data_IF_298569050932
#
_entry.id   IF_298569050932
#
_cell.length_a   1.000
_cell.length_b   1.000
_cell.length_c   1.000
_cell.angle_alpha   90.00
_cell.angle_beta   90.00
_cell.angle_gamma   90.00
#
_symmetry.space_group_name_H-M   'P 1'
#
loop_
_entity.id
_entity.type
_entity.pdbx_description
1 polymer ?
#
# COMPACT_ATOMS: atom_id res chain seq x y z
N UNK A 1 38.32 -8.51 -17.08
CA UNK A 1 38.61 -7.39 -16.52
C UNK A 1 37.82 -7.51 -14.97
N UNK A 2 38.45 -7.57 -13.71
CA UNK A 2 37.22 -7.58 -12.59
C UNK A 2 37.32 -6.31 -12.06
N UNK A 3 35.49 -5.60 -13.16
CA UNK A 3 35.49 -4.11 -12.23
C UNK A 3 35.78 -4.12 -11.02
N UNK A 4 35.68 -5.03 -10.21
CA UNK A 4 35.42 -4.49 -8.44
C UNK A 4 36.70 -4.46 -7.92
N UNK A 5 37.77 -5.01 -8.86
CA UNK A 5 39.39 -3.92 -8.09
C UNK A 5 39.62 -2.46 -8.76
N UNK A 6 39.17 -2.01 -9.20
CA UNK A 6 38.84 -0.80 -9.75
C UNK A 6 37.98 0.34 -8.45
N UNK A 7 36.43 -0.46 -8.48
CA UNK A 7 35.83 -0.19 -7.60
C UNK A 7 36.44 -0.05 -5.93
N UNK A 8 37.08 -1.50 -5.78
CA UNK A 8 37.51 -1.01 -4.48
C UNK A 8 38.62 -0.42 -3.98
N UNK A 9 39.45 0.39 -4.79
CA UNK A 9 40.68 1.07 -4.84
C UNK A 9 40.28 2.38 -4.19
N UNK A 10 41.01 2.64 -2.78
CA UNK A 10 41.25 3.43 -1.53
C UNK A 10 40.98 4.86 -2.67
N UNK A 11 40.77 5.89 -2.59
CA UNK A 11 40.53 7.34 -3.13
C UNK A 11 40.58 7.25 -4.60
N UNK A 12 39.80 6.51 -4.98
CA UNK A 12 39.41 6.85 -6.10
C UNK A 12 38.64 8.11 -6.63
N UNK A 13 38.54 8.93 -7.49
CA UNK A 13 37.99 10.19 -7.56
C UNK A 13 36.47 9.91 -7.86
N UNK A 14 35.63 10.29 -7.81
CA UNK A 14 33.84 10.59 -8.05
C UNK A 14 33.79 10.80 -9.48
N UNK A 15 34.62 11.57 -10.07
CA UNK A 15 34.37 11.27 -11.85
C UNK A 15 34.52 10.01 -12.30
N UNK A 16 36.21 9.45 -12.03
CA UNK A 16 35.85 8.03 -12.29
C UNK A 16 35.25 7.11 -12.09
N UNK A 17 34.73 6.55 -10.62
CA UNK A 17 33.77 6.06 -10.50
C UNK A 17 32.36 6.56 -11.17
N UNK A 18 31.98 7.44 -11.68
CA UNK A 18 30.89 7.77 -12.08
C UNK A 18 30.96 7.19 -13.86
N UNK A 19 32.35 7.22 -14.14
CA UNK A 19 32.58 6.97 -15.45
C UNK A 19 32.38 5.42 -15.35
N UNK A 20 32.95 4.87 -14.79
CA UNK A 20 32.70 3.30 -14.36
C UNK A 20 31.56 2.98 -14.19
N UNK A 21 30.61 3.78 -13.35
CA UNK A 21 28.79 3.27 -13.41
C UNK A 21 28.12 3.54 -14.60
N UNK A 22 28.87 4.65 -15.49
CA UNK A 22 28.54 4.68 -16.83
C UNK A 22 28.33 3.80 -18.01
N UNK A 23 29.61 3.18 -17.89
CA UNK A 23 29.60 2.24 -18.59
C UNK A 23 29.21 0.19 -18.27
N UNK A 24 29.05 0.59 -16.76
CA UNK A 24 28.21 -0.77 -16.05
C UNK A 24 26.60 -0.74 -16.66
N UNK A 25 25.81 0.37 -16.39
CA UNK A 25 24.81 0.58 -16.54
C UNK A 25 25.06 0.81 -18.26
N UNK A 26 25.12 0.59 -19.05
CA UNK A 26 25.20 1.01 -20.34
C UNK A 26 25.29 -0.83 -21.05
N UNK A 27 26.50 -1.22 -20.33
CA UNK A 27 26.75 -2.81 -20.86
C UNK A 27 25.39 -3.86 -20.21
N UNK A 28 24.81 -3.30 -18.90
CA UNK A 28 23.86 -4.30 -18.51
C UNK A 28 22.21 -3.88 -18.68
N UNK A 29 22.46 -2.66 -19.54
CA UNK A 29 21.01 -2.59 -20.07
C UNK A 29 20.31 -3.47 -20.73
N UNK A 30 20.97 -3.68 -22.10
CA UNK A 30 20.18 -4.82 -22.60
C UNK A 30 19.91 -5.77 -22.48
N UNK A 31 20.39 -6.10 -21.54
CA UNK A 31 20.12 -7.48 -19.91
C UNK A 31 19.03 -7.42 -19.67
N UNK A 32 19.08 -5.94 -18.64
CA UNK A 32 17.45 -5.58 -17.69
C UNK A 32 16.43 -6.07 -18.62
N UNK A 33 16.48 -5.14 -20.15
CA UNK A 33 15.50 -5.37 -20.91
C UNK A 33 14.76 -6.74 -21.02
N UNK A 34 15.92 -7.40 -21.38
CA UNK A 34 15.89 -9.08 -21.58
C UNK A 34 15.25 -9.44 -20.24
N UNK A 35 15.58 -9.31 -18.90
CA UNK A 35 15.24 -9.67 -17.70
C UNK A 35 13.40 -9.32 -17.71
N UNK A 36 13.21 -8.41 -17.94
CA UNK A 36 11.93 -7.33 -17.91
C UNK A 36 10.72 -8.01 -19.03
N UNK A 37 11.26 -8.59 -19.70
CA UNK A 37 10.64 -9.16 -20.84
C UNK A 37 10.29 -10.76 -20.52
N UNK A 38 11.71 -11.36 -19.83
CA UNK A 38 11.19 -12.96 -19.61
C UNK A 38 10.05 -12.74 -17.84
N UNK A 39 10.38 -11.76 -17.32
CA UNK A 39 9.52 -10.99 -15.70
C UNK A 39 8.29 -11.62 -16.01
N UNK A 40 7.72 -10.15 -16.72
CA UNK A 40 6.62 -10.31 -18.02
C UNK A 40 5.95 -11.74 -18.66
N UNK A 41 6.92 -12.37 -19.01
CA UNK A 41 6.20 -13.86 -19.53
C UNK A 41 6.08 -14.59 -18.71
N UNK A 42 6.60 -15.11 -17.44
CA UNK A 42 6.40 -15.21 -16.05
C UNK A 42 5.18 -15.03 -15.29
N UNK A 43 5.07 -13.72 -15.41
CA UNK A 43 3.98 -13.24 -14.82
C UNK A 43 3.04 -12.43 -15.61
N UNK A 44 2.78 -13.16 -16.57
CA UNK A 44 1.76 -12.65 -17.63
C UNK A 44 -0.02 -12.72 -17.27
N UNK A 45 -0.66 -13.31 -15.87
CA UNK A 45 -1.48 -12.91 -14.84
C UNK A 45 -1.56 -11.60 -14.37
N UNK A 46 -0.04 -11.33 -13.97
CA UNK A 46 -0.04 -9.80 -13.81
C UNK A 46 -0.40 -9.28 -14.28
N UNK A 47 0.88 -9.02 -15.44
CA UNK A 47 1.56 -7.92 -16.46
C UNK A 47 0.56 -8.11 -17.51
N UNK A 48 -0.94 -8.29 -17.63
CA UNK A 48 -1.29 -8.42 -18.65
C UNK A 48 -1.88 -7.24 -19.40
N UNK A 49 -2.16 -6.13 -18.05
CA UNK A 49 -2.94 -5.26 -18.63
C UNK A 49 -1.59 -3.62 -18.82
N UNK A 50 -0.47 -4.28 -18.05
CA UNK A 50 0.82 -3.15 -18.05
C UNK A 50 1.29 -3.28 -18.92
N UNK A 51 1.90 -1.84 -20.06
CA UNK A 51 2.38 -1.79 -21.36
C UNK A 51 3.93 -2.24 -20.87
N UNK A 52 4.76 -2.73 -22.28
CA UNK A 52 6.22 -3.36 -22.04
C UNK A 52 6.81 -2.22 -21.72
N UNK A 53 6.64 -0.86 -22.46
CA UNK A 53 7.40 0.40 -22.56
C UNK A 53 7.62 0.55 -20.96
N UNK A 54 6.76 0.46 -20.18
CA UNK A 54 6.53 0.49 -18.59
C UNK A 54 6.79 0.09 -17.95
N UNK A 55 7.41 -1.53 -18.41
CA UNK A 55 8.36 -2.61 -17.42
C UNK A 55 9.28 -2.72 -17.76
N UNK A 56 9.90 -2.05 -18.76
CA UNK A 56 11.27 -1.28 -19.37
C UNK A 56 11.89 -0.58 -18.47
N UNK A 57 11.13 0.63 -18.26
CA UNK A 57 11.13 1.92 -17.76
C UNK A 57 11.29 1.27 -16.31
N UNK A 58 10.89 0.45 -15.34
CA UNK A 58 11.34 -0.05 -14.29
C UNK A 58 12.33 -0.97 -13.88
N UNK A 59 12.68 -1.58 -15.01
CA UNK A 59 13.65 -2.57 -14.78
C UNK A 59 14.87 -1.40 -15.36
N UNK A 60 14.95 -0.10 -16.06
CA UNK A 60 16.03 0.59 -16.03
C UNK A 60 16.68 1.09 -14.92
N UNK A 61 14.92 1.77 -14.18
CA UNK A 61 15.24 2.45 -12.62
C UNK A 61 15.94 1.56 -11.89
N UNK A 62 15.73 -0.10 -11.98
CA UNK A 62 15.80 -1.16 -10.63
C UNK A 62 17.57 -1.00 -11.17
N UNK A 63 18.00 -1.37 -12.43
CA UNK A 63 19.52 -1.26 -12.78
C UNK A 63 20.17 0.04 -12.08
N UNK A 64 19.46 0.88 -12.43
CA UNK A 64 20.45 2.15 -12.38
C UNK A 64 20.44 2.75 -10.59
N UNK A 65 19.49 2.23 -10.04
CA UNK A 65 19.38 2.01 -8.21
C UNK A 65 20.57 1.19 -7.86
N UNK A 66 20.86 -0.63 -8.34
CA UNK A 66 21.79 -1.30 -8.60
C UNK A 66 23.16 -0.26 -8.69
N UNK A 67 23.07 0.34 -9.79
CA UNK A 67 24.78 0.70 -9.72
C UNK A 67 25.21 1.84 -9.08
N UNK A 68 24.36 2.66 -8.42
CA UNK A 68 24.42 3.82 -7.59
C UNK A 68 24.98 3.27 -6.24
N UNK A 69 24.29 2.00 -6.05
CA UNK A 69 24.41 1.34 -4.62
C UNK A 69 25.12 0.52 -4.49
N UNK A 70 26.27 0.13 -5.78
CA UNK A 70 27.01 -1.04 -5.54
C UNK A 70 28.22 -0.67 -4.98
N UNK A 71 28.52 -1.56 -4.20
CA UNK A 71 30.07 -1.70 -3.02
C UNK A 71 30.47 -2.37 -2.84
N UNK A 72 31.01 -3.59 -3.91
CA UNK A 72 31.46 -4.92 -3.81
C UNK A 72 32.61 -4.81 -2.54
N UNK A 73 32.48 -5.54 -1.38
CA UNK A 73 33.38 -5.92 -0.27
C UNK A 73 34.49 -6.57 -0.85
N UNK A 74 34.15 -7.59 -1.83
CA UNK A 74 35.48 -8.78 -2.20
C UNK A 74 35.35 -8.26 -3.72
N UNK A 75 36.35 -9.34 -4.60
CA UNK A 75 36.48 -9.47 -6.13
C UNK A 75 35.85 -10.06 -6.53
N UNK A 76 35.29 -11.33 -5.71
CA UNK A 76 34.09 -12.14 -6.24
C UNK A 76 33.14 -11.71 -6.32
N UNK A 77 32.56 -10.39 -5.80
CA UNK A 77 31.38 -10.24 -6.12
C UNK A 77 30.48 -9.60 -7.56
N UNK A 78 29.78 -10.60 -7.93
CA UNK A 78 29.36 -10.47 -9.06
C UNK A 78 28.24 -9.64 -9.02
N UNK A 79 28.24 -8.59 -9.92
CA UNK A 79 27.36 -7.59 -10.08
C UNK A 79 25.84 -8.04 -10.63
N UNK A 80 26.26 -8.69 -11.49
CA UNK A 80 24.85 -9.71 -12.28
C UNK A 80 23.65 -10.15 -11.04
N UNK A 81 24.16 -11.15 -10.32
CA UNK A 81 23.67 -11.36 -8.85
C UNK A 81 22.74 -10.15 -7.86
N UNK A 82 23.70 -9.08 -7.52
CA UNK A 82 23.25 -8.18 -6.65
C UNK A 82 22.19 -7.08 -7.95
N UNK A 83 22.22 -6.69 -9.29
CA UNK A 83 21.43 -6.41 -9.56
C UNK A 83 19.97 -6.99 -10.01
N UNK A 84 20.23 -8.21 -10.32
CA UNK A 84 18.91 -9.24 -9.87
C UNK A 84 18.08 -9.08 -8.89
N UNK A 85 18.32 -8.72 -7.43
CA UNK A 85 17.73 -8.37 -6.36
C UNK A 85 17.08 -6.91 -6.58
N UNK A 86 17.84 -5.49 -7.29
CA UNK A 86 17.36 -4.60 -7.57
C UNK A 86 16.35 -4.59 -8.61
N UNK A 87 16.62 -5.14 -10.01
CA UNK A 87 15.35 -5.50 -10.71
C UNK A 87 13.98 -6.11 -10.52
N UNK A 88 14.04 -7.47 -9.99
CA UNK A 88 13.12 -7.83 -9.43
C UNK A 88 12.02 -7.05 -8.27
N UNK A 89 12.67 -5.98 -7.11
CA UNK A 89 12.41 -5.12 -6.40
C UNK A 89 11.52 -4.37 -6.92
N UNK A 90 12.13 -3.82 -8.13
CA UNK A 90 11.84 -2.49 -9.18
C UNK A 90 10.45 -3.16 -10.11
N UNK A 91 10.31 -4.01 -10.72
CA UNK A 91 9.16 -4.78 -11.04
C UNK A 91 8.10 -5.37 -10.69
N UNK A 92 8.59 -6.03 -9.79
CA UNK A 92 7.51 -6.17 -8.35
C UNK A 92 6.37 -4.59 -8.18
N UNK A 93 7.57 -3.56 -7.79
CA UNK A 93 6.70 -2.80 -7.45
C UNK A 93 5.85 -2.09 -8.81
N UNK A 94 6.39 -1.85 -9.60
CA UNK A 94 5.49 -1.64 -11.06
C UNK A 94 4.72 -1.85 -11.19
N UNK A 95 4.78 -3.27 -11.39
CA UNK A 95 3.64 -4.38 -11.29
C UNK A 95 2.21 -3.88 -10.62
N UNK A 96 2.58 -3.71 -9.17
CA UNK A 96 1.90 -3.35 -8.23
C UNK A 96 1.05 -1.97 -7.91
N UNK A 97 2.06 -0.86 -8.90
CA UNK A 97 1.96 0.58 -8.97
C UNK A 97 0.94 0.58 -10.09
N UNK A 98 0.84 -0.15 -11.12
CA UNK A 98 0.18 -0.11 -12.33
C UNK A 98 -1.18 -1.07 -12.54
N UNK A 99 -1.20 -1.94 -11.25
CA UNK A 99 -2.12 -3.09 -10.77
C UNK A 99 -3.47 -1.71 -11.02
N UNK A 100 -4.43 -2.85 -11.48
CA UNK A 100 -6.45 -2.09 -11.99
C UNK A 100 -6.61 -1.56 -10.76
N UNK A 101 -7.07 -0.58 -10.86
CA UNK A 101 -7.90 0.08 -9.49
C UNK A 101 -8.60 -1.08 -8.85
N UNK A 102 -8.27 -1.45 -7.35
CA UNK A 102 -8.91 -2.19 -6.86
C UNK A 102 -8.87 -2.37 -5.45
N UNK A 103 -10.01 -2.35 -4.81
CA UNK A 103 -10.58 -2.16 -3.24
C UNK A 103 -9.55 -2.35 -2.32
N UNK A 104 -8.46 -3.47 -3.23
CA UNK A 104 -7.20 -4.31 -1.92
C UNK A 104 -6.04 -3.50 -2.35
N UNK A 105 -5.96 -2.86 -0.16
CA UNK A 105 -4.62 -2.26 -0.33
C UNK A 105 -3.52 -2.35 -1.10
N UNK A 106 -2.54 -1.46 -1.89
CA UNK A 106 -1.32 -2.03 -2.30
C UNK A 106 -0.21 -2.63 -1.68
N UNK A 107 -0.80 -2.46 0.05
CA UNK A 107 -0.24 -3.20 0.76
C UNK A 107 -0.32 -4.68 0.93
N UNK A 108 -1.55 -4.89 0.98
CA UNK A 108 -2.12 -6.34 1.21
C UNK A 108 -1.46 -7.45 -0.37
N UNK A 109 -1.71 -6.14 -1.29
CA UNK A 109 -1.20 -6.88 -2.82
C UNK A 109 0.35 -7.66 -2.36
N UNK A 110 1.18 -6.73 -1.95
CA UNK A 110 2.37 -7.27 -1.80
C UNK A 110 2.73 -8.23 -0.62
N UNK A 111 1.90 -9.00 -0.18
CA UNK A 111 1.70 -10.05 0.61
C UNK A 111 1.12 -11.07 -0.01
N UNK A 112 2.28 -12.42 -0.22
CA UNK A 112 2.03 -13.62 -0.65
C UNK A 112 0.91 -14.38 0.48
N UNK A 113 -0.20 -14.40 -0.18
CA UNK A 113 -1.00 -15.13 0.74
C UNK A 113 -0.57 -16.45 0.59
N UNK A 114 0.04 -16.58 1.80
CA UNK A 114 0.19 -18.21 2.35
C UNK A 114 -1.31 -18.18 2.65
N UNK A 115 -1.25 -19.62 1.72
CA UNK A 115 -2.10 -20.76 1.52
C UNK A 115 -3.50 -20.58 1.14
N UNK A 116 -3.89 -20.64 -0.20
CA UNK A 116 -5.04 -20.40 -0.80
C UNK A 116 -5.90 -21.35 -0.32
N UNK A 117 -7.04 -21.03 0.32
CA UNK A 117 -8.37 -21.17 0.85
C UNK A 117 -9.27 -21.75 -0.62
N UNK A 118 -9.29 -22.96 -1.02
CA UNK A 118 -9.56 -22.58 -2.69
C UNK A 118 -11.13 -21.91 -2.40
N UNK A 119 -11.03 -20.63 -3.45
CA UNK A 119 -12.54 -19.87 -3.19
C UNK A 119 -12.94 -20.63 -4.01
N UNK A 120 -14.43 -21.90 -3.60
CA UNK A 120 -15.20 -22.25 -4.73
C UNK A 120 -15.95 -21.12 -5.34
N UNK A 121 -16.61 -21.41 -6.66
CA UNK A 121 -17.12 -20.43 -7.53
C UNK A 121 -18.30 -20.23 -7.09
N UNK A 122 -18.64 -20.24 -6.22
CA UNK A 122 -20.03 -19.67 -5.29
C UNK A 122 -20.01 -18.22 -5.07
N UNK A 123 -18.55 -17.46 -4.67
CA UNK A 123 -18.03 -16.05 -4.73
C UNK A 123 -18.29 -14.90 -5.83
N UNK A 124 -18.58 -15.41 -6.54
CA UNK A 124 -19.31 -13.88 -7.32
C UNK A 124 -20.18 -13.38 -6.66
N UNK A 125 -19.66 -12.57 -5.89
CA UNK A 125 -20.71 -11.83 -5.32
C UNK A 125 -20.86 -10.26 -6.27
N UNK A 126 -22.08 -10.44 -6.87
CA UNK A 126 -22.70 -9.35 -7.56
C UNK A 126 -23.89 -9.11 -6.96
N UNK A 127 -24.05 -9.57 -5.70
CA UNK A 127 -25.41 -9.37 -4.81
C UNK A 127 -24.61 -8.88 -3.28
N UNK A 128 -24.97 -7.63 -2.78
CA UNK A 128 -24.66 -7.45 -1.76
C UNK A 128 -24.46 -6.18 -1.19
N UNK A 129 -24.19 -5.20 -2.76
CA UNK A 129 -24.65 -3.68 -2.56
C UNK A 129 -25.92 -3.50 -2.72
N UNK A 130 -26.49 -4.02 -1.82
CA UNK A 130 -28.16 -3.29 -1.81
C UNK A 130 -27.24 -1.97 -1.44
N UNK A 131 -28.09 -0.91 -2.34
CA UNK A 131 -27.98 0.52 -1.82
C UNK A 131 -28.69 0.66 -0.50
N UNK A 132 -27.76 0.29 0.71
CA UNK A 132 -28.17 0.81 1.79
C UNK A 132 -28.86 2.58 1.73
N UNK A 133 -29.83 2.08 1.46
CA UNK A 133 -30.75 3.69 1.53
C UNK A 133 -30.31 4.23 2.69
N UNK A 134 -29.58 5.94 2.90
CA UNK A 134 -29.63 6.22 3.91
C UNK A 134 -30.38 6.35 4.85
N UNK A 135 -30.12 5.62 6.18
CA UNK A 135 -30.80 5.09 7.00
C UNK A 135 -31.68 6.70 7.18
N UNK A 136 -33.04 7.35 7.51
CA UNK A 136 -33.52 8.82 7.26
C UNK A 136 -33.11 8.63 8.86
N UNK A 137 -32.78 9.84 9.27
CA UNK A 137 -32.21 10.11 10.52
C UNK A 137 -33.04 9.79 12.27
N UNK A 138 -34.07 10.15 11.86
CA UNK A 138 -35.34 9.35 12.46
C UNK A 138 -35.21 7.57 13.20
N UNK A 139 -34.68 6.92 11.91
CA UNK A 139 -34.54 5.77 12.57
C UNK A 139 -33.07 4.91 12.83
N UNK A 140 -32.42 6.21 13.12
CA UNK A 140 -30.93 6.26 13.32
C UNK A 140 -30.94 6.54 15.18
N UNK A 141 -31.69 7.62 14.89
CA UNK A 141 -32.15 7.97 16.71
C UNK A 141 -33.35 7.35 17.03
N UNK A 142 -33.97 6.43 17.16
CA UNK A 142 -35.07 5.58 17.41
C UNK A 142 -33.83 4.23 17.50
N UNK A 143 -33.17 3.70 16.91
CA UNK A 143 -32.29 2.59 17.41
C UNK A 143 -31.21 2.75 18.67
N UNK A 144 -30.83 4.29 18.84
CA UNK A 144 -29.95 4.35 19.85
C UNK A 144 -30.74 4.59 21.08
N UNK A 145 -32.01 5.46 20.91
CA UNK A 145 -33.02 5.22 22.17
C UNK A 145 -33.14 3.81 22.32
N UNK A 146 -33.43 2.64 21.44
CA UNK A 146 -33.72 1.56 22.06
C UNK A 146 -32.43 0.70 22.69
N UNK A 147 -31.47 0.83 22.11
CA UNK A 147 -30.26 -0.03 21.90
C UNK A 147 -28.98 0.58 23.11
N UNK A 148 -29.23 1.82 23.29
CA UNK A 148 -27.96 2.44 24.04
C UNK A 148 -28.31 2.98 25.70
N UNK A 149 -27.48 2.39 26.06
CA UNK A 149 -27.81 2.92 27.19
C UNK A 149 -27.55 4.35 27.47
N UNK A 150 -28.30 4.45 28.70
CA UNK A 150 -28.86 6.19 28.99
C UNK A 150 -27.42 7.03 29.11
N UNK A 151 -26.23 6.55 29.25
CA UNK A 151 -24.89 7.59 29.01
C UNK A 151 -24.01 7.71 27.46
N UNK A 152 -24.36 6.70 26.83
CA UNK A 152 -24.04 6.45 25.35
C UNK A 152 -25.53 7.41 24.55
N UNK A 153 -26.43 7.57 24.84
CA UNK A 153 -27.89 8.15 24.54
C UNK A 153 -27.44 9.94 24.52
N UNK A 154 -27.22 10.07 25.80
CA UNK A 154 -26.49 11.38 26.15
C UNK A 154 -25.21 12.50 25.50
N UNK A 155 -24.37 10.99 25.61
CA UNK A 155 -23.24 11.51 24.53
C UNK A 155 -23.40 11.90 23.12
N UNK A 156 -24.15 11.18 22.28
CA UNK A 156 -25.09 11.29 21.35
C UNK A 156 -25.60 12.30 21.20
N UNK A 157 -26.48 12.92 21.90
CA UNK A 157 -27.42 13.76 21.52
C UNK A 157 -26.38 15.28 22.07
N UNK A 158 -25.34 15.23 22.85
CA UNK A 158 -24.55 16.41 22.99
C UNK A 158 -23.31 16.60 22.17
N UNK A 159 -23.04 15.55 21.14
CA UNK A 159 -22.14 16.00 20.15
C UNK A 159 -22.55 15.80 18.63
N UNK A 160 -23.89 15.56 18.77
CA UNK A 160 -24.80 15.50 17.19
C UNK A 160 -25.70 16.11 17.14
N UNK A 161 -26.48 17.36 15.91
CA UNK A 161 -27.77 17.48 15.68
C UNK A 161 -28.59 16.08 15.26
N UNK A 162 -29.36 16.83 15.21
CA UNK A 162 -30.66 15.70 14.63
C UNK A 162 -30.61 14.93 13.36
N UNK A 163 -29.87 15.71 12.37
CA UNK A 163 -29.41 15.15 11.35
C UNK A 163 -27.83 14.77 11.08
N UNK A 164 -27.26 13.83 12.48
CA UNK A 164 -26.20 13.73 12.75
C UNK A 164 -24.78 14.56 12.63
N UNK A 165 -25.01 15.64 12.12
CA UNK A 165 -23.76 16.88 11.92
C UNK A 165 -23.33 16.87 13.62
N UNK A 166 -21.72 16.93 13.66
CA UNK A 166 -21.62 16.93 14.88
C UNK A 166 -21.30 18.93 15.45
N UNK A 167 -21.81 18.87 16.32
CA UNK A 167 -22.23 19.76 17.27
C UNK A 167 -20.58 19.82 18.37
N UNK A 168 -20.25 19.07 18.72
CA UNK A 168 -18.85 19.00 19.73
C UNK A 168 -18.18 18.35 19.42
N UNK A 169 -17.16 18.65 19.85
CA UNK A 169 -15.82 17.48 19.77
C UNK A 169 -16.14 16.67 21.02
N UNK A 170 -15.32 15.07 20.98
CA UNK A 170 -15.52 14.88 22.20
C UNK A 170 -15.29 15.42 23.28
N UNK A 171 -13.98 16.42 23.42
CA UNK A 171 -13.29 16.75 24.31
C UNK A 171 -14.49 17.87 25.27
N UNK A 172 -14.96 18.39 24.41
CA UNK A 172 -16.46 19.25 25.56
C UNK A 172 -17.59 18.58 25.76
N UNK A 173 -18.13 17.07 24.70
CA UNK A 173 -18.87 16.34 25.67
C UNK A 173 -18.23 15.50 26.90
N UNK A 174 -17.11 14.85 26.93
CA UNK A 174 -16.22 14.99 27.95
C UNK A 174 -16.16 15.48 29.74
N UNK A 175 -16.16 17.24 29.11
CA UNK A 175 -16.35 18.58 30.30
C UNK A 175 -17.60 18.18 30.37
N UNK A 176 -18.23 18.22 29.53
CA UNK A 176 -20.17 18.60 30.22
C UNK A 176 -20.49 16.74 30.85
N UNK A 177 -19.86 15.88 30.50
CA UNK A 177 -20.21 14.84 31.16
C UNK A 177 -19.30 14.35 32.45
N UNK A 178 -18.52 15.29 32.71
CA UNK A 178 -17.37 15.03 33.86
C UNK A 178 -16.75 13.35 33.58
N UNK A 179 -16.28 12.98 32.52
CA UNK A 179 -15.36 11.86 32.34
C UNK A 179 -14.45 11.89 31.45
N UNK A 180 -13.62 11.02 31.13
CA UNK A 180 -12.07 11.39 30.13
C UNK A 180 -12.91 11.22 28.35
N UNK A 181 -12.21 11.94 28.00
CA UNK A 181 -12.71 12.01 26.17
C UNK A 181 -12.36 10.62 25.36
N UNK A 182 -11.53 9.66 26.27
CA UNK A 182 -11.65 7.91 25.60
C UNK A 182 -12.58 7.75 26.39
N UNK A 183 -13.28 7.67 27.07
CA UNK A 183 -14.97 7.11 27.73
C UNK A 183 -15.79 7.63 27.13
N UNK A 184 -16.03 8.76 26.39
CA UNK A 184 -16.57 9.12 25.09
C UNK A 184 -16.58 8.48 23.73
N UNK A 185 -15.54 8.44 24.07
CA UNK A 185 -15.18 7.93 22.34
C UNK A 185 -15.53 6.34 22.52
N UNK A 186 -15.23 5.79 23.42
CA UNK A 186 -15.76 3.81 23.63
C UNK A 186 -17.17 3.85 23.66
N UNK A 187 -17.73 4.68 24.51
CA UNK A 187 -19.28 4.56 24.59
C UNK A 187 -20.05 4.86 22.96
N UNK A 188 -19.50 6.15 22.15
CA UNK A 188 -19.84 6.38 20.81
C UNK A 188 -19.18 4.71 19.99
N UNK A 189 -18.42 4.55 19.79
CA UNK A 189 -17.95 3.71 18.85
C UNK A 189 -18.43 2.28 18.95
N UNK A 190 -18.89 1.85 20.19
CA UNK A 190 -19.50 1.07 20.34
C UNK A 190 -20.81 0.77 19.44
N UNK A 191 -21.36 1.82 19.50
CA UNK A 191 -22.79 1.50 18.80
C UNK A 191 -22.63 1.89 17.48
N UNK A 192 -21.37 2.94 16.91
CA UNK A 192 -21.83 3.76 15.36
C UNK A 192 -20.23 2.99 14.76
N UNK A 193 -20.37 1.99 15.02
CA UNK A 193 -19.75 1.54 14.04
C UNK A 193 -19.26 1.91 12.19
N UNK A 194 -18.27 1.65 11.85
CA UNK A 194 -18.48 2.72 10.36
C UNK A 194 -19.45 1.67 9.01
N UNK A 195 -20.34 0.88 9.26
CA UNK A 195 -21.36 0.37 8.58
C UNK A 195 -22.22 1.31 8.80
N UNK A 196 -22.66 1.86 9.39
CA UNK A 196 -23.43 3.11 9.72
C UNK A 196 -22.82 4.31 8.56
N UNK A 197 -21.51 4.43 7.95
CA UNK A 197 -21.45 5.39 7.32
C UNK A 197 -20.80 6.61 7.56
N UNK A 198 -20.86 6.51 9.00
CA UNK A 198 -20.71 8.00 9.89
C UNK A 198 -18.94 7.46 10.55
N UNK A 199 -17.76 8.60 10.15
CA UNK A 199 -16.50 8.79 10.50
C UNK A 199 -16.52 9.39 11.85
N UNK A 200 -16.44 8.28 12.99
CA UNK A 200 -16.03 9.09 14.03
C UNK A 200 -14.20 9.40 14.38
N UNK A 201 -13.94 10.76 14.16
CA UNK A 201 -12.95 11.81 14.11
C UNK A 201 -13.19 12.00 15.90
#
# INVERSE_FOLDING_TARGET
>A
MRINRLIMTPGLPDEHINTIKRVLFSYYEPWALNYAQQFRHNHRYICRHIPSVEMDLYARKGLLNAVRSYRPTKETAIFHLYAVHHLRGQLYYGATEMSPITNVSKKALRRKQSRHARATHETFVWDQVRPVSPRRPEELWEHIYETCDAFTRRCAVYKYDYDFNRLRSNREVAELMACSEETVRKALVAHFRPDFGMHIV
#
